data_IF_816356570187
#
_entry.id   IF_816356570187
#
_cell.length_a   1.000
_cell.length_b   1.000
_cell.length_c   1.000
_cell.angle_alpha   90.00
_cell.angle_beta   90.00
_cell.angle_gamma   90.00
#
_symmetry.space_group_name_H-M   'P 1'
#
loop_
_entity.id
_entity.type
_entity.pdbx_description
1 polymer ?
#
# COMPACT_ATOMS: atom_id res chain seq x y z
N UNK A 1 -29.97 -32.45 7.85
CA UNK A 1 -29.42 -31.39 6.52
C UNK A 1 -28.98 -31.35 7.62
N UNK A 2 -27.34 -31.39 7.49
CA UNK A 2 -26.45 -30.57 8.10
C UNK A 2 -26.24 -29.02 7.65
N UNK A 3 -26.19 -27.88 8.46
CA UNK A 3 -26.12 -26.52 8.18
C UNK A 3 -24.64 -26.65 7.31
N UNK A 4 -24.59 -26.41 6.19
CA UNK A 4 -23.32 -26.15 5.38
C UNK A 4 -22.54 -25.41 5.97
N UNK A 5 -21.27 -25.48 6.59
CA UNK A 5 -20.80 -25.22 7.08
C UNK A 5 -19.39 -24.56 6.06
N UNK A 6 -19.71 -23.68 5.78
CA UNK A 6 -19.17 -22.49 5.08
C UNK A 6 -17.86 -22.50 5.93
N UNK A 7 -16.97 -23.33 5.00
CA UNK A 7 -15.30 -23.50 5.43
C UNK A 7 -14.43 -21.91 5.37
N UNK A 8 -14.41 -21.93 6.83
CA UNK A 8 -13.58 -20.11 6.69
C UNK A 8 -12.19 -20.26 5.86
N UNK A 9 -11.80 -21.52 5.35
CA UNK A 9 -10.61 -21.79 4.10
C UNK A 9 -11.14 -21.23 3.05
N UNK A 10 -12.22 -21.59 2.94
CA UNK A 10 -12.54 -21.66 1.15
C UNK A 10 -13.31 -20.03 1.08
N UNK A 11 -13.78 -19.35 2.28
CA UNK A 11 -13.63 -17.57 2.10
C UNK A 11 -12.26 -16.99 2.15
N UNK A 12 -11.33 -17.69 2.90
CA UNK A 12 -10.47 -16.59 2.82
C UNK A 12 -9.10 -17.28 2.10
N UNK A 13 -9.48 -18.22 0.92
CA UNK A 13 -8.69 -18.64 -0.42
C UNK A 13 -9.67 -17.27 -1.30
N UNK A 14 -10.79 -17.61 -1.57
CA UNK A 14 -11.53 -16.49 -2.41
C UNK A 14 -11.28 -14.86 -1.94
N UNK A 15 -11.19 -14.92 -0.74
CA UNK A 15 -10.70 -13.01 -0.47
C UNK A 15 -9.20 -13.06 -0.96
N UNK A 16 -8.24 -14.03 -0.76
CA UNK A 16 -6.94 -13.72 -0.89
C UNK A 16 -6.82 -14.04 -2.72
N UNK A 17 -7.73 -14.62 -3.61
CA UNK A 17 -8.06 -14.39 -4.75
C UNK A 17 -8.15 -12.99 -5.65
N UNK A 18 -9.68 -12.89 -4.44
CA UNK A 18 -9.94 -11.29 -5.11
C UNK A 18 -8.87 -10.04 -4.09
N UNK A 19 -8.37 -10.20 -3.67
CA UNK A 19 -7.11 -9.37 -3.22
C UNK A 19 -6.22 -9.14 -3.98
N UNK A 20 -5.72 -10.39 -4.06
CA UNK A 20 -4.21 -10.55 -5.30
C UNK A 20 -4.86 -9.55 -6.77
N UNK A 21 -6.47 -10.33 -7.50
CA UNK A 21 -6.23 -9.68 -8.60
C UNK A 21 -6.73 -8.09 -8.37
N UNK A 22 -7.30 -7.48 -7.45
CA UNK A 22 -7.34 -5.92 -7.16
C UNK A 22 -5.71 -5.57 -7.19
N UNK A 23 -4.93 -5.93 -6.27
CA UNK A 23 -3.68 -5.32 -6.19
C UNK A 23 -2.84 -5.78 -7.70
N UNK A 24 -2.70 -6.74 -8.48
CA UNK A 24 -2.43 -6.97 -9.70
C UNK A 24 -2.71 -5.95 -11.05
N UNK A 25 -4.19 -5.52 -10.85
CA UNK A 25 -4.88 -4.72 -11.35
C UNK A 25 -4.46 -3.67 -11.32
N UNK A 26 -4.75 -2.70 -10.10
CA UNK A 26 -4.76 -1.65 -9.75
C UNK A 26 -3.01 -1.52 -9.74
N UNK A 27 -2.04 -1.88 -9.66
CA UNK A 27 -0.78 -1.84 -9.41
C UNK A 27 -0.49 -1.80 -11.16
N UNK A 28 -0.87 -2.86 -12.00
CA UNK A 28 -0.70 -2.67 -13.34
C UNK A 28 -1.06 -1.59 -14.00
N UNK A 29 -2.57 -1.03 -13.81
CA UNK A 29 -2.55 -0.35 -14.49
C UNK A 29 -2.02 1.46 -14.38
N UNK A 30 -1.59 1.64 -12.65
CA UNK A 30 -1.21 2.63 -12.24
C UNK A 30 0.53 2.58 -12.63
N UNK A 31 0.81 1.59 -12.74
CA UNK A 31 2.62 1.58 -13.14
C UNK A 31 2.86 1.77 -14.85
N UNK A 32 1.35 1.41 -15.52
CA UNK A 32 1.38 1.32 -16.95
C UNK A 32 1.10 2.78 -17.12
N UNK A 33 0.32 3.86 -16.16
CA UNK A 33 0.37 5.40 -16.56
C UNK A 33 1.14 5.67 -16.12
N UNK A 34 2.13 5.42 -15.00
CA UNK A 34 3.32 6.02 -14.49
C UNK A 34 4.37 6.15 -15.77
N UNK A 35 4.28 4.81 -16.48
CA UNK A 35 5.43 4.64 -17.56
C UNK A 35 4.89 5.40 -18.93
N UNK A 36 3.89 5.45 -18.93
CA UNK A 36 3.13 5.91 -19.91
C UNK A 36 3.40 7.56 -20.45
N UNK A 37 3.45 8.10 -19.15
CA UNK A 37 3.50 9.18 -18.87
C UNK A 37 4.97 10.10 -18.70
N UNK A 38 5.59 8.55 -18.78
CA UNK A 38 7.45 9.21 -18.66
C UNK A 38 8.38 8.79 -19.97
N UNK A 39 7.35 8.22 -21.01
CA UNK A 39 7.92 7.72 -22.09
C UNK A 39 7.20 8.69 -23.26
N UNK A 40 6.07 9.21 -23.00
CA UNK A 40 5.44 9.65 -24.07
C UNK A 40 5.23 11.57 -23.74
N UNK A 41 5.47 12.22 -22.72
CA UNK A 41 5.51 13.32 -21.98
C UNK A 41 4.36 13.54 -21.98
N UNK A 42 3.32 12.76 -21.45
CA UNK A 42 1.66 13.07 -21.52
C UNK A 42 1.52 14.28 -20.49
N UNK A 43 1.20 15.65 -20.70
CA UNK A 43 0.40 16.41 -19.72
C UNK A 43 -0.43 15.83 -18.73
N UNK A 44 -0.74 14.85 -18.71
CA UNK A 44 -1.22 14.28 -17.60
C UNK A 44 -0.41 14.09 -16.22
N UNK A 45 0.62 14.41 -16.68
CA UNK A 45 1.87 14.19 -15.81
C UNK A 45 2.07 15.06 -14.18
N UNK A 46 1.22 15.97 -14.57
CA UNK A 46 0.71 17.06 -13.87
C UNK A 46 -0.44 16.93 -12.61
N UNK A 47 -1.20 15.66 -12.40
CA UNK A 47 -2.18 15.15 -11.77
C UNK A 47 -1.28 14.76 -10.31
N UNK A 48 -1.61 15.75 -9.36
CA UNK A 48 -0.95 16.23 -8.23
C UNK A 48 -2.12 15.17 -7.23
N UNK A 49 -1.55 13.63 -7.60
CA UNK A 49 -2.14 12.15 -6.58
C UNK A 49 -1.36 13.09 -4.77
N UNK A 50 -2.40 13.24 -4.51
CA UNK A 50 -2.27 13.79 -2.80
C UNK A 50 -0.73 12.84 -2.48
N UNK A 51 0.69 13.40 -2.47
CA UNK A 51 1.62 13.13 -2.45
C UNK A 51 1.66 12.17 -1.33
N UNK A 52 1.84 10.72 -1.85
CA UNK A 52 2.08 9.85 -0.77
C UNK A 52 3.19 10.18 0.42
N UNK A 53 4.04 10.55 -0.60
CA UNK A 53 5.32 11.39 0.12
C UNK A 53 5.37 13.05 0.81
N UNK A 54 4.39 13.55 0.48
CA UNK A 54 4.40 14.73 0.97
C UNK A 54 5.01 15.84 0.22
N UNK A 55 5.36 15.78 -1.48
CA UNK A 55 5.97 16.89 -2.15
C UNK A 55 7.54 16.99 -1.65
N UNK A 56 7.95 16.00 -1.43
CA UNK A 56 9.37 15.80 -1.37
C UNK A 56 9.88 15.80 -2.79
N UNK A 57 10.65 17.21 -2.96
CA UNK A 57 11.69 17.54 -3.98
C UNK A 57 13.19 16.63 -3.79
N UNK A 58 13.18 16.25 -2.97
CA UNK A 58 14.43 14.96 -2.26
C UNK A 58 14.48 13.60 -2.73
N UNK A 59 13.05 13.37 -2.70
CA UNK A 59 13.17 12.36 -3.50
C UNK A 59 12.49 11.87 -4.97
N UNK A 60 13.00 11.70 -5.69
CA UNK A 60 12.94 11.60 -7.09
C UNK A 60 11.19 11.27 -7.23
N UNK A 61 10.52 11.92 -7.47
CA UNK A 61 8.89 11.49 -7.79
C UNK A 61 8.79 10.51 -8.39
N UNK A 62 9.85 10.62 -9.45
CA UNK A 62 9.91 8.70 -10.44
C UNK A 62 10.26 7.59 -9.97
N UNK A 63 10.80 7.53 -8.66
CA UNK A 63 11.02 6.64 -8.46
C UNK A 63 9.72 5.84 -7.40
N UNK A 64 9.37 7.00 -6.53
CA UNK A 64 8.11 6.48 -5.61
C UNK A 64 7.05 6.46 -6.57
N UNK A 65 6.78 7.04 -7.65
CA UNK A 65 5.60 6.76 -8.56
C UNK A 65 5.69 5.39 -9.04
N UNK A 66 6.88 4.48 -9.31
CA UNK A 66 7.09 3.72 -9.58
C UNK A 66 7.26 2.28 -8.49
N UNK A 67 7.59 2.57 -7.45
CA UNK A 67 7.92 1.69 -6.47
C UNK A 67 6.90 1.10 -5.62
N UNK A 68 5.39 2.07 -5.48
CA UNK A 68 4.53 1.78 -4.62
C UNK A 68 3.44 0.44 -5.23
N UNK A 69 3.51 1.10 -6.99
CA UNK A 69 3.00 -0.15 -8.26
C UNK A 69 3.35 -1.27 -8.31
N UNK A 70 4.95 -1.09 -7.99
CA UNK A 70 5.41 -2.39 -8.29
C UNK A 70 5.33 -3.23 -7.00
N UNK A 71 5.13 -2.90 -6.01
CA UNK A 71 5.51 -3.07 -4.81
C UNK A 71 4.08 -4.17 -4.40
N UNK A 72 2.67 -3.50 -5.24
CA UNK A 72 1.60 -4.07 -5.15
C UNK A 72 1.34 -5.08 -6.22
N UNK A 73 2.34 -4.79 -7.58
CA UNK A 73 2.27 -6.39 -8.25
C UNK A 73 2.46 -7.32 -7.41
N UNK A 74 4.12 -7.01 -6.97
CA UNK A 74 4.49 -8.22 -6.07
C UNK A 74 3.76 -8.87 -5.34
N UNK A 75 3.32 -8.30 -4.32
CA UNK A 75 2.34 -8.88 -2.94
C UNK A 75 0.96 -9.83 -4.34
N UNK A 76 0.32 -8.73 -4.77
CA UNK A 76 -0.22 -9.32 -5.73
C UNK A 76 -0.08 -10.92 -6.45
N UNK A 77 1.39 -10.80 -6.53
CA UNK A 77 2.09 -12.15 -7.38
C UNK A 77 2.23 -13.33 -5.76
N UNK A 78 3.12 -12.47 -4.91
CA UNK A 78 3.32 -12.94 -3.74
C UNK A 78 1.93 -13.90 -2.92
N UNK A 79 0.53 -13.63 -2.92
CA UNK A 79 -0.43 -14.20 -2.72
C UNK A 79 -0.94 -14.94 -3.56
N UNK A 80 -1.01 -15.27 -5.13
CA UNK A 80 -0.97 -16.38 -5.44
C UNK A 80 0.25 -17.53 -5.70
N UNK A 81 1.45 -17.44 -5.68
CA UNK A 81 1.59 -18.78 -5.44
C UNK A 81 2.16 -20.07 -4.38
N UNK A 82 0.71 -19.69 -3.80
CA UNK A 82 0.51 -20.15 -2.25
C UNK A 82 1.79 -21.49 -1.66
N UNK A 83 2.87 -20.60 -1.53
CA UNK A 83 3.77 -21.04 -0.87
C UNK A 83 4.77 -20.20 0.02
N UNK A 84 4.94 -21.05 1.35
CA UNK A 84 5.96 -20.61 1.70
C UNK A 84 6.54 -19.46 1.31
N UNK A 85 7.24 -19.15 0.24
CA UNK A 85 8.20 -18.07 -0.05
C UNK A 85 7.24 -16.82 -0.60
N UNK A 86 6.11 -17.10 -1.49
CA UNK A 86 5.41 -16.35 -1.85
C UNK A 86 4.66 -15.51 -0.27
N UNK A 87 4.19 -15.87 0.28
CA UNK A 87 3.88 -15.47 1.90
C UNK A 87 5.08 -14.61 2.38
N UNK A 88 5.58 -15.45 2.63
CA UNK A 88 7.11 -14.45 3.15
C UNK A 88 7.69 -13.30 2.95
N UNK A 89 7.61 -12.94 1.46
CA UNK A 89 8.04 -11.97 0.71
C UNK A 89 6.55 -10.85 0.90
N UNK A 90 6.10 -11.67 1.06
CA UNK A 90 4.00 -10.62 1.15
C UNK A 90 4.41 -9.77 2.56
N UNK A 91 4.79 -10.81 3.80
CA UNK A 91 5.17 -10.08 4.85
C UNK A 91 5.78 -9.02 4.89
N UNK A 92 7.10 -9.66 4.15
CA UNK A 92 8.33 -8.52 4.64
C UNK A 92 8.32 -7.32 3.70
N UNK A 93 8.02 -7.44 2.66
CA UNK A 93 7.33 -6.38 1.58
C UNK A 93 6.30 -5.01 2.58
N UNK A 94 4.96 -5.89 2.85
CA UNK A 94 4.26 -4.93 3.78
C UNK A 94 4.70 -4.41 5.57
N UNK A 95 5.69 -5.23 5.89
CA UNK A 95 6.24 -4.63 7.07
C UNK A 95 7.30 -3.35 6.73
N UNK A 96 7.92 -3.21 5.30
CA UNK A 96 8.64 -2.49 5.09
C UNK A 96 7.76 -1.57 4.53
N UNK A 97 6.91 -1.41 3.89
CA UNK A 97 6.21 -0.49 3.47
C UNK A 97 5.26 0.21 4.97
N UNK A 98 4.44 -0.60 5.75
CA UNK A 98 4.47 -0.23 6.62
C UNK A 98 5.12 0.73 7.85
N UNK A 99 6.76 0.39 7.79
CA UNK A 99 7.38 1.29 8.31
C UNK A 99 8.11 2.65 7.69
N UNK A 100 7.76 2.42 6.14
CA UNK A 100 7.99 3.49 5.11
C UNK A 100 6.93 4.40 5.85
N UNK A 101 5.47 3.93 5.38
CA UNK A 101 4.62 5.17 5.92
C UNK A 101 4.54 5.71 7.23
N UNK A 102 4.62 4.64 8.27
CA UNK A 102 5.23 5.19 9.77
C UNK A 102 6.08 6.27 9.93
N UNK A 103 7.03 6.01 8.96
CA UNK A 103 8.38 7.00 9.44
C UNK A 103 7.84 8.28 8.43
N UNK A 104 7.26 8.38 7.47
CA UNK A 104 6.38 8.94 6.71
C UNK A 104 5.55 9.95 7.62
N UNK A 105 5.05 9.63 7.79
CA UNK A 105 3.48 9.84 8.88
C UNK A 105 4.53 11.00 10.11
N UNK A 106 5.27 10.20 10.30
CA UNK A 106 6.01 11.09 11.85
C UNK A 106 6.89 11.95 11.41
N UNK A 107 7.42 11.88 10.80
CA UNK A 107 8.57 13.07 9.78
C UNK A 107 7.56 14.43 9.26
N UNK A 108 6.38 13.70 8.72
CA UNK A 108 5.57 14.85 8.52
C UNK A 108 4.87 15.59 9.28
N UNK A 109 4.34 14.91 10.41
CA UNK A 109 4.37 15.65 11.84
C UNK A 109 5.08 16.20 12.27
N UNK A 110 5.99 15.75 12.27
CA UNK A 110 7.45 16.64 12.91
C UNK A 110 7.44 17.95 12.12
N UNK A 111 7.25 18.22 10.96
CA UNK A 111 7.31 19.45 10.40
C UNK A 111 6.26 20.40 10.40
N UNK A 112 5.02 19.54 10.98
CA UNK A 112 3.48 20.72 11.44
C UNK A 112 4.03 22.45 11.63
N UNK A 113 4.98 22.67 12.64
CA UNK A 113 5.18 23.35 13.13
C UNK A 113 6.36 24.90 12.49
N UNK A 114 6.69 23.99 11.35
CA UNK A 114 7.16 24.78 10.32
C UNK A 114 6.56 25.26 8.78
N UNK A 115 4.52 24.59 8.68
CA UNK A 115 3.75 25.29 7.65
C UNK A 115 2.94 25.55 8.43
N UNK A 116 2.55 25.67 10.08
CA UNK A 116 1.65 26.40 10.44
C UNK A 116 2.56 27.66 11.41
N UNK A 117 2.50 28.83 10.82
CA UNK A 117 2.80 30.16 11.43
C UNK A 117 1.62 31.10 12.18
N UNK A 118 1.96 31.04 12.90
CA UNK A 118 1.23 31.35 14.35
C UNK A 118 1.61 33.16 13.50
N UNK A 119 0.59 34.27 13.12
CA UNK A 119 0.44 35.38 13.31
C UNK A 119 -0.43 36.59 13.18
N UNK A 120 -0.39 37.10 14.58
CA UNK A 120 -1.13 37.28 15.46
C UNK A 120 -2.64 37.08 16.04
N UNK A 121 -2.28 35.80 16.83
CA UNK A 121 -3.40 34.81 16.85
C UNK A 121 -3.77 33.88 16.41
N UNK A 122 -3.76 34.06 14.76
CA UNK A 122 -4.23 33.49 13.79
C UNK A 122 -3.16 32.02 13.48
N UNK A 123 -3.71 30.87 13.25
CA UNK A 123 -2.71 29.97 12.50
C UNK A 123 -2.92 30.12 11.02
N UNK A 124 -1.99 30.67 10.23
CA UNK A 124 -2.08 31.49 8.62
C UNK A 124 -0.97 29.50 8.61
N UNK A 125 -2.27 28.70 7.58
CA UNK A 125 -1.39 27.92 6.43
C UNK A 125 -0.64 28.45 5.48
N UNK A 126 0.28 28.12 5.17
CA UNK A 126 1.07 28.11 4.45
C UNK A 126 0.78 27.16 3.12
N UNK A 127 -0.44 28.26 2.43
CA UNK A 127 -1.10 27.51 1.19
C UNK A 127 0.32 26.93 0.05
N UNK A 128 -0.13 25.71 0.10
CA UNK A 128 -0.31 24.58 -1.11
C UNK A 128 -0.01 23.64 -1.59
N UNK A 129 0.12 22.79 0.35
CA UNK A 129 0.29 21.55 0.43
C UNK A 129 -0.47 20.89 1.64
N UNK A 130 -1.24 19.77 0.72
CA UNK A 130 -2.22 19.18 2.00
C UNK A 130 -1.51 18.62 2.66
N UNK A 131 -0.51 18.84 3.99
CA UNK A 131 -0.04 18.07 4.65
C UNK A 131 -0.69 17.36 5.23
N UNK A 132 -1.88 17.68 5.79
CA UNK A 132 -2.80 17.08 6.87
C UNK A 132 -3.46 15.91 6.06
N UNK A 133 -3.84 16.10 5.42
CA UNK A 133 -4.26 14.71 4.56
C UNK A 133 -3.10 14.09 4.04
N UNK A 134 -2.13 14.06 3.31
CA UNK A 134 -0.52 13.53 3.10
C UNK A 134 -0.73 12.79 4.72
N UNK A 135 -0.45 13.37 5.89
CA UNK A 135 -0.30 12.69 7.15
C UNK A 135 -1.09 11.38 7.13
N UNK A 136 -2.55 11.92 7.06
CA UNK A 136 -3.65 10.83 7.43
C UNK A 136 -3.44 9.86 6.19
N UNK A 137 -3.32 10.03 5.01
CA UNK A 137 -2.97 8.86 3.90
C UNK A 137 -2.06 8.07 4.00
N UNK A 138 -0.86 8.30 4.60
CA UNK A 138 0.34 7.68 5.20
C UNK A 138 0.10 7.20 6.47
N UNK A 139 -0.37 7.66 7.28
CA UNK A 139 -1.09 6.70 8.94
C UNK A 139 -2.40 5.43 7.90
N UNK A 140 -2.90 5.87 7.26
CA UNK A 140 -4.25 4.77 6.67
C UNK A 140 -3.42 4.15 6.17
N UNK A 141 -2.51 4.20 5.14
CA UNK A 141 -1.68 3.16 4.13
C UNK A 141 -0.66 2.15 5.65
N UNK A 142 -0.27 3.14 6.42
CA UNK A 142 0.79 2.18 7.43
C UNK A 142 -0.19 0.91 7.97
N UNK A 143 -2.07 1.34 8.62
CA UNK A 143 -2.78 0.78 9.46
C UNK A 143 -2.93 -0.44 8.53
N UNK A 144 -3.42 0.12 7.25
CA UNK A 144 -4.02 -1.05 6.04
C UNK A 144 -2.34 -2.22 6.11
N UNK A 145 -1.19 -1.94 5.69
CA UNK A 145 -0.21 -3.11 5.82
C UNK A 145 -0.09 -3.67 6.98
N UNK A 146 -0.05 -3.09 8.34
CA UNK A 146 -0.39 -3.67 9.20
C UNK A 146 -1.24 -4.43 9.61
N UNK A 147 -3.07 -4.55 9.14
CA UNK A 147 -3.69 -5.07 9.25
C UNK A 147 -4.04 -5.90 8.24
N UNK A 148 -2.91 -5.66 6.86
CA UNK A 148 -2.83 -6.99 6.63
C UNK A 148 -1.82 -7.63 6.50
N UNK A 149 -0.63 -7.77 7.48
CA UNK A 149 0.10 -8.51 8.14
C UNK A 149 -0.31 -9.51 9.35
N UNK A 150 -1.31 -8.97 9.97
CA UNK A 150 -1.95 -9.24 11.18
C UNK A 150 -2.99 -10.68 10.43
N UNK A 151 -3.72 -10.33 9.63
CA UNK A 151 -4.47 -11.30 8.46
C UNK A 151 -3.44 -12.42 7.99
N UNK A 152 -2.67 -11.81 7.61
CA UNK A 152 -1.51 -13.39 6.86
C UNK A 152 -0.86 -14.05 7.97
N UNK A 153 -0.83 -13.46 9.11
CA UNK A 153 -0.53 -14.46 10.23
C UNK A 153 -1.75 -15.21 10.69
N UNK A 154 -2.95 -14.57 10.47
CA UNK A 154 -3.74 -15.61 11.46
C UNK A 154 -3.42 -17.14 10.47
N UNK A 155 -4.00 -18.31 11.65
CA UNK A 155 -3.98 -19.52 11.60
C UNK A 155 -4.46 -20.19 10.26
N UNK A 156 -5.69 -19.52 9.66
CA UNK A 156 -6.51 -19.95 8.90
C UNK A 156 -5.74 -20.00 7.56
N UNK A 157 -5.32 -18.76 7.27
CA UNK A 157 -4.90 -18.12 6.30
C UNK A 157 -3.39 -18.24 5.99
N UNK A 158 -2.67 -18.70 7.22
CA UNK A 158 -1.31 -19.25 7.07
C UNK A 158 -1.34 -20.97 6.52
N UNK A 159 -2.10 -21.86 6.89
CA UNK A 159 -2.29 -23.07 6.15
C UNK A 159 -2.42 -22.93 4.60
N UNK A 160 -3.23 -22.02 4.42
CA UNK A 160 -2.88 -22.21 2.35
C UNK A 160 -1.60 -22.20 2.20
N UNK A 161 -1.05 -21.78 2.88
CA UNK A 161 0.55 -21.68 1.90
C UNK A 161 1.43 -22.63 2.53
N UNK A 162 1.18 -23.44 3.41
CA UNK A 162 2.34 -24.15 4.31
C UNK A 162 1.31 -25.64 4.53
N UNK A 163 0.13 -25.75 3.91
CA UNK A 163 0.03 -27.25 3.60
C UNK A 163 0.05 -27.65 2.32
N UNK A 164 0.37 -29.26 2.09
CA UNK A 164 0.66 -29.60 0.39
C UNK A 164 -1.34 -29.54 0.04
N UNK A 165 -1.15 -29.31 -1.06
CA UNK A 165 -2.36 -29.64 -1.88
C UNK A 165 -2.17 -30.77 -1.94
N UNK A 166 -3.62 -31.96 -1.36
CA UNK A 166 -4.25 -33.27 -1.95
C UNK A 166 -3.67 -33.40 -3.09
N UNK A 167 -2.77 -34.14 -3.43
CA UNK A 167 -2.79 -34.40 -5.83
C UNK A 167 -4.43 -35.02 -5.66
N UNK A 168 -5.08 -34.66 -6.37
CA UNK A 168 -6.64 -34.50 -6.87
C UNK A 168 -5.47 -35.53 -8.53
#
# INVERSE_FOLDING_TARGET
MEPARVDIFDSDQAFIQAASRVLLLVGGIVLSLVLLCKVFGLGLCDLQWVPIFGGFDVFREDLAAVNLPLAMIIIGVGLRLHSGFGWSTCIILLWVLASLFGFMCFWLYGQLDLYYFQVAGKQIQAADYPILESIAVNAGLAILCLLAIIYLMLPSVRRLYWQPKPHS
#
